data_IF_557015384993
#
_entry.id   IF_557015384993
#
_cell.length_a   1.000
_cell.length_b   1.000
_cell.length_c   1.000
_cell.angle_alpha   90.00
_cell.angle_beta   90.00
_cell.angle_gamma   90.00
#
_symmetry.space_group_name_H-M   'P 1'
#
loop_
_entity.id
_entity.type
_entity.pdbx_description
1 polymer ?
#
# COMPACT_ATOMS: atom_id res chain seq x y z
N UNK A 1 -20.86 0.25 -18.26
CA UNK A 1 -19.52 1.61 -17.76
C UNK A 1 -19.16 2.05 -18.80
N UNK A 2 -19.61 3.54 -18.99
CA UNK A 2 -18.64 4.56 -19.74
C UNK A 2 -17.33 4.50 -19.33
N UNK A 3 -16.56 4.65 -20.49
CA UNK A 3 -14.99 4.95 -20.05
C UNK A 3 -14.28 6.20 -19.85
N UNK A 4 -15.27 6.93 -18.70
CA UNK A 4 -14.91 7.86 -17.66
C UNK A 4 -15.16 7.10 -16.49
N UNK A 5 -15.97 6.26 -16.06
CA UNK A 5 -16.29 5.99 -15.07
C UNK A 5 -15.35 4.63 -14.77
N UNK A 6 -14.53 3.70 -15.61
CA UNK A 6 -13.46 2.76 -15.70
C UNK A 6 -12.07 3.54 -15.37
N UNK A 7 -12.15 4.77 -15.76
CA UNK A 7 -10.38 5.46 -15.60
C UNK A 7 -10.13 5.42 -14.07
N UNK A 8 -10.46 6.10 -13.02
CA UNK A 8 -10.38 5.64 -12.05
C UNK A 8 -9.98 4.78 -11.38
N UNK A 9 -10.90 3.64 -11.94
CA UNK A 9 -10.43 2.59 -11.42
C UNK A 9 -9.08 1.88 -12.06
N UNK A 10 -9.07 1.95 -13.33
CA UNK A 10 -8.17 1.61 -14.10
C UNK A 10 -6.85 2.13 -13.47
N UNK A 11 -6.84 3.85 -13.23
CA UNK A 11 -5.64 4.20 -12.51
C UNK A 11 -5.13 3.76 -11.01
N UNK A 12 -6.49 3.61 -10.61
CA UNK A 12 -5.89 2.83 -9.21
C UNK A 12 -5.28 1.52 -9.05
N UNK A 13 -5.58 0.44 -9.91
CA UNK A 13 -4.89 -0.74 -10.29
C UNK A 13 -3.75 -0.51 -11.17
N UNK A 14 -3.50 0.73 -11.96
CA UNK A 14 -1.75 0.88 -12.25
C UNK A 14 -1.19 1.62 -11.41
N UNK A 15 -1.57 2.23 -10.66
CA UNK A 15 -1.06 3.01 -9.10
C UNK A 15 -0.44 1.84 -8.38
N UNK A 16 -1.27 0.94 -8.01
CA UNK A 16 -1.21 -0.72 -7.27
C UNK A 16 0.65 -1.30 -7.72
N UNK A 17 0.09 -1.65 -8.80
CA UNK A 17 0.68 -2.43 -9.56
C UNK A 17 2.14 -1.57 -9.50
N UNK A 18 2.39 -0.03 -10.15
CA UNK A 18 3.82 0.29 -10.13
C UNK A 18 4.25 0.22 -8.48
N UNK A 19 3.48 0.74 -7.68
CA UNK A 19 3.94 0.32 -6.24
C UNK A 19 4.59 -0.48 -5.56
N UNK A 20 3.60 -1.93 -6.08
CA UNK A 20 4.05 -3.05 -6.32
C UNK A 20 5.31 -3.08 -6.71
N UNK A 21 6.25 -2.86 -8.05
CA UNK A 21 6.91 -2.98 -8.84
C UNK A 21 8.09 -2.17 -7.94
N UNK A 22 7.98 -0.90 -7.55
CA UNK A 22 8.91 -0.06 -7.12
C UNK A 22 9.42 -0.81 -5.75
N UNK A 23 8.78 -1.79 -5.04
CA UNK A 23 9.13 -2.50 -3.97
C UNK A 23 10.25 -3.74 -4.56
N UNK A 24 9.50 -4.32 -5.84
CA UNK A 24 10.69 -5.30 -5.76
C UNK A 24 12.44 -4.52 -6.83
N UNK A 25 12.18 -3.30 -7.16
CA UNK A 25 13.48 -2.40 -7.71
C UNK A 25 14.42 -2.49 -6.44
N UNK A 26 14.13 -2.34 -5.39
CA UNK A 26 15.57 -2.34 -4.37
C UNK A 26 15.55 -4.38 -4.08
N UNK A 27 14.87 -4.99 -4.10
CA UNK A 27 15.16 -6.69 -3.91
C UNK A 27 16.15 -7.07 -5.24
N UNK A 28 15.71 -6.17 -6.64
CA UNK A 28 16.64 -6.61 -7.71
C UNK A 28 17.38 -5.89 -7.80
N UNK A 29 18.25 -4.46 -7.71
CA UNK A 29 18.79 -4.01 -7.33
C UNK A 29 19.80 -3.89 -6.65
N UNK A 30 19.67 -4.49 -5.55
CA UNK A 30 20.70 -4.14 -4.24
C UNK A 30 21.60 -4.93 -3.74
N UNK A 31 22.52 -4.77 -3.22
CA UNK A 31 23.82 -5.68 -2.59
C UNK A 31 23.43 -7.33 -2.75
N UNK A 32 22.28 -7.61 -2.25
CA UNK A 32 21.27 -8.52 -1.97
C UNK A 32 21.32 -9.60 -3.40
N UNK A 33 21.49 -9.20 -4.98
CA UNK A 33 21.63 -9.88 -5.78
C UNK A 33 23.12 -10.63 -6.09
N UNK A 34 24.15 -9.49 -5.44
CA UNK A 34 25.65 -9.98 -5.78
C UNK A 34 25.89 -11.00 -4.84
N UNK A 35 25.19 -11.18 -3.37
CA UNK A 35 25.67 -12.21 -2.82
C UNK A 35 24.62 -13.41 -3.10
N UNK A 36 23.34 -13.08 -3.69
CA UNK A 36 22.97 -14.24 -4.32
C UNK A 36 23.48 -15.17 -5.40
N UNK A 37 24.10 -13.97 -5.78
CA UNK A 37 24.60 -15.16 -7.49
C UNK A 37 25.91 -16.05 -7.02
N UNK A 38 27.00 -14.70 -5.99
CA UNK A 38 28.15 -15.85 -5.15
C UNK A 38 27.66 -16.67 -4.51
N UNK A 39 26.46 -17.04 -4.05
CA UNK A 39 26.09 -18.20 -3.03
C UNK A 39 25.61 -19.28 -4.00
N UNK A 40 24.60 -19.27 -5.11
CA UNK A 40 24.44 -19.84 -5.72
C UNK A 40 25.90 -20.71 -6.75
N UNK A 41 26.79 -19.63 -7.14
CA UNK A 41 28.00 -20.46 -7.52
C UNK A 41 28.79 -20.92 -6.56
N UNK A 42 28.59 -21.17 -5.16
CA UNK A 42 29.29 -21.59 -4.17
C UNK A 42 30.85 -20.92 -4.42
N UNK A 43 31.02 -20.08 -4.71
CA UNK A 43 32.71 -18.83 -4.62
C UNK A 43 32.46 -17.86 -3.44
N UNK A 44 30.75 -18.22 -2.56
CA UNK A 44 31.24 -16.83 -0.97
C UNK A 44 32.11 -17.75 -0.13
N UNK A 45 33.49 -17.22 0.09
CA UNK A 45 34.11 -17.37 1.82
C UNK A 45 33.15 -17.27 3.01
N UNK A 46 33.82 -17.88 3.98
CA UNK A 46 32.89 -17.47 5.58
C UNK A 46 33.22 -15.92 5.57
N UNK A 47 34.54 -15.56 5.09
CA UNK A 47 34.75 -13.80 5.90
C UNK A 47 34.26 -13.18 4.97
N UNK A 48 33.98 -13.41 3.39
CA UNK A 48 33.38 -12.71 2.69
C UNK A 48 32.04 -12.33 3.32
N UNK A 49 31.15 -13.18 3.66
CA UNK A 49 30.34 -12.79 4.40
C UNK A 49 29.79 -12.60 5.64
N UNK A 50 31.15 -12.53 6.58
CA UNK A 50 31.58 -11.48 7.47
C UNK A 50 31.66 -10.25 7.16
N UNK A 51 32.18 -10.28 6.18
CA UNK A 51 32.30 -8.57 5.56
C UNK A 51 31.26 -8.00 4.93
N UNK A 52 30.70 -8.91 4.46
CA UNK A 52 29.02 -7.82 3.63
C UNK A 52 28.33 -7.40 4.62
N UNK A 53 28.17 -8.55 6.12
CA UNK A 53 27.00 -8.02 7.19
C UNK A 53 27.31 -7.10 7.59
N UNK A 54 29.21 -6.95 8.05
CA UNK A 54 29.38 -5.70 9.07
C UNK A 54 29.49 -4.33 8.14
N UNK A 55 29.90 -4.49 6.77
CA UNK A 55 30.43 -3.31 6.28
C UNK A 55 29.15 -2.74 5.28
N UNK A 56 28.14 -3.44 5.26
CA UNK A 56 26.94 -2.89 4.11
C UNK A 56 25.71 -3.00 5.41
N UNK A 57 25.92 -3.20 6.18
CA UNK A 57 24.94 -3.09 7.67
C UNK A 57 24.43 -1.54 7.36
N UNK A 58 25.49 -0.60 7.35
CA UNK A 58 24.49 0.65 7.21
C UNK A 58 23.80 0.91 5.72
N UNK A 59 24.53 0.12 4.72
CA UNK A 59 23.49 0.40 3.26
C UNK A 59 22.03 -0.56 3.49
N UNK A 60 21.84 -1.69 4.18
CA UNK A 60 20.76 -2.42 4.53
C UNK A 60 19.92 -1.38 5.46
N UNK A 61 20.23 -0.81 6.36
CA UNK A 61 19.43 0.15 7.48
C UNK A 61 18.99 1.18 6.70
N UNK A 62 19.66 1.90 5.72
CA UNK A 62 18.97 2.87 4.48
C UNK A 62 18.36 2.15 3.91
N UNK A 63 18.27 1.09 3.42
CA UNK A 63 17.82 0.65 2.09
C UNK A 63 16.08 -0.18 3.26
N UNK A 64 15.99 -0.23 3.96
CA UNK A 64 15.10 -0.67 5.18
C UNK A 64 14.28 0.56 5.04
N UNK A 65 14.45 1.53 5.67
CA UNK A 65 14.19 2.77 6.09
C UNK A 65 13.55 3.47 4.61
N UNK A 66 14.12 3.53 3.35
CA UNK A 66 13.60 3.97 2.18
C UNK A 66 12.37 3.18 1.79
N UNK A 67 12.54 1.55 1.93
CA UNK A 67 11.71 0.81 2.12
C UNK A 67 10.39 1.18 2.69
N UNK A 68 10.44 1.47 3.92
CA UNK A 68 8.95 1.61 4.99
C UNK A 68 8.48 2.77 4.50
N UNK A 69 9.31 4.08 4.35
CA UNK A 69 9.22 5.44 3.79
C UNK A 69 8.10 5.29 2.22
N UNK A 70 8.65 4.41 1.35
CA UNK A 70 8.01 4.29 -0.13
C UNK A 70 6.28 3.11 0.60
N UNK A 71 6.67 2.66 1.15
CA UNK A 71 5.07 1.59 1.74
C UNK A 71 4.52 2.65 2.10
N UNK A 72 4.66 3.36 3.11
CA UNK A 72 3.97 4.48 3.87
C UNK A 72 3.30 5.79 3.34
N UNK A 73 4.12 6.54 1.72
CA UNK A 73 3.41 7.17 0.96
C UNK A 73 2.78 6.05 0.15
N UNK A 74 2.80 4.82 -0.81
CA UNK A 74 2.28 4.05 -1.17
C UNK A 74 0.95 3.47 -0.83
N UNK A 75 0.55 3.55 0.60
CA UNK A 75 -0.87 3.26 1.55
C UNK A 75 -1.40 4.50 1.52
N UNK A 76 -0.81 5.54 1.85
CA UNK A 76 -1.16 7.15 1.33
C UNK A 76 -2.40 7.18 0.33
N UNK A 77 -1.26 7.10 -0.77
CA UNK A 77 -1.87 7.31 -2.28
C UNK A 77 -2.79 6.37 -2.43
N UNK A 78 -2.58 5.25 -2.49
CA UNK A 78 -3.81 4.04 -2.70
C UNK A 78 -4.84 4.41 -1.92
N UNK A 79 -4.78 4.97 -0.86
CA UNK A 79 -6.38 5.45 0.14
C UNK A 79 -6.86 6.07 -0.33
N UNK A 80 -6.46 7.49 -0.50
CA UNK A 80 -6.85 8.83 -1.28
C UNK A 80 -7.24 8.25 -2.62
N UNK A 81 -6.94 7.58 -3.59
CA UNK A 81 -7.31 7.11 -4.95
C UNK A 81 -8.79 6.21 -4.41
N UNK A 82 -8.63 4.95 -3.44
CA UNK A 82 -9.63 4.66 -3.41
C UNK A 82 -10.75 5.60 -2.59
N UNK A 83 -10.91 6.37 -1.83
CA UNK A 83 -12.17 7.20 -1.09
C UNK A 83 -12.36 8.57 -2.26
N UNK A 84 -11.14 9.07 -3.54
CA UNK A 84 -11.61 9.39 -5.25
C UNK A 84 -12.77 8.51 -5.80
N UNK A 85 -12.31 7.60 -5.41
CA UNK A 85 -13.43 6.42 -6.28
C UNK A 85 -14.64 6.57 -5.74
N UNK A 86 -14.95 6.26 -4.44
CA UNK A 86 -15.89 6.21 -3.70
C UNK A 86 -17.15 7.55 -3.80
N UNK A 87 -16.05 8.45 -3.56
CA UNK A 87 -16.82 9.83 -3.54
C UNK A 87 -17.68 9.79 -4.94
N UNK A 88 -17.09 9.50 -6.04
CA UNK A 88 -17.33 9.46 -7.60
C UNK A 88 -18.61 8.50 -7.43
N UNK A 89 -18.54 7.57 -7.18
CA UNK A 89 -19.98 6.31 -6.79
C UNK A 89 -21.12 7.28 -6.62
N UNK A 90 -20.56 7.84 -5.10
CA UNK A 90 -21.83 8.98 -4.70
C UNK A 90 -22.24 10.11 -5.30
N UNK A 91 -21.07 10.72 -6.07
CA UNK A 91 -21.94 11.87 -7.09
C UNK A 91 -20.93 11.55 -8.23
N UNK A 92 -21.80 10.80 -9.22
CA UNK A 92 -21.18 10.92 -10.75
C UNK A 92 -20.98 11.92 -11.49
N UNK A 93 -21.44 13.05 -11.14
CA UNK A 93 -21.34 14.32 -11.60
C UNK A 93 -19.91 15.27 -11.68
N UNK A 94 -19.23 14.49 -10.50
CA UNK A 94 -17.89 15.22 -9.95
C UNK A 94 -16.35 14.67 -10.75
N UNK A 95 -16.05 16.04 -11.26
CA UNK A 95 -15.10 16.16 -11.72
C UNK A 95 -13.40 15.08 -11.21
N UNK A 96 -13.30 14.27 -11.72
CA UNK A 96 -11.84 13.54 -11.04
C UNK A 96 -11.23 14.47 -10.33
N UNK A 97 -10.45 15.59 -10.83
CA UNK A 97 -9.64 16.32 -10.18
C UNK A 97 -10.41 16.74 -8.57
N UNK A 98 -11.72 17.25 -8.90
CA UNK A 98 -12.64 17.29 -7.98
C UNK A 98 -12.63 16.16 -7.00
N UNK A 99 -13.15 15.24 -7.07
CA UNK A 99 -12.89 14.27 -5.82
C UNK A 99 -12.23 13.96 -5.69
N UNK A 100 -10.40 13.84 -6.29
CA UNK A 100 -8.63 13.83 -5.84
C UNK A 100 -8.51 14.91 -4.59
N UNK A 101 -9.25 15.99 -4.79
CA UNK A 101 -8.90 17.15 -3.87
C UNK A 101 -9.72 16.46 -2.21
N UNK A 102 -11.09 16.26 -2.79
CA UNK A 102 -11.99 15.51 -1.46
C UNK A 102 -11.58 14.91 -0.63
N UNK A 103 -11.05 14.36 -1.09
CA UNK A 103 -10.03 12.73 -1.08
C UNK A 103 -9.16 12.87 -0.21
N UNK A 104 -8.63 13.94 -0.52
CA UNK A 104 -7.24 14.43 0.35
C UNK A 104 -7.55 15.06 1.66
N UNK A 105 -8.88 15.90 1.27
CA UNK A 105 -8.94 16.74 2.28
C UNK A 105 -9.84 15.74 3.70
N UNK A 106 -10.48 14.85 3.17
CA UNK A 106 -10.75 13.68 3.96
C UNK A 106 -10.02 12.82 4.78
N UNK A 107 -8.57 12.93 4.05
CA UNK A 107 -7.68 12.18 4.58
C UNK A 107 -7.04 12.89 5.82
N UNK A 108 -6.96 14.22 5.17
CA UNK A 108 -6.48 14.82 5.92
C UNK A 108 -6.71 15.09 7.92
N UNK A 109 -5.20 14.55 8.69
CA UNK A 109 -5.55 14.78 9.71
C UNK A 109 -5.82 13.23 10.35
N UNK A 110 -6.45 12.63 9.50
CA UNK A 110 -7.05 11.14 9.79
C UNK A 110 -5.95 9.83 9.05
N UNK A 111 -5.18 10.68 8.74
CA UNK A 111 -3.76 9.14 7.88
C UNK A 111 -3.71 8.52 9.15
N UNK A 112 -2.93 8.92 10.11
CA UNK A 112 -2.65 8.03 11.35
C UNK A 112 -3.78 6.67 11.43
N UNK A 113 -5.09 7.23 11.71
CA UNK A 113 -5.71 6.24 12.09
C UNK A 113 -6.17 5.41 10.95
N UNK A 114 -6.00 5.70 9.59
CA UNK A 114 -5.77 5.03 8.25
C UNK A 114 -5.02 4.14 8.30
N UNK A 115 -3.62 4.65 8.92
CA UNK A 115 -2.74 3.65 9.16
C UNK A 115 -2.67 2.50 10.20
N UNK A 116 -3.26 3.06 11.45
CA UNK A 116 -3.60 2.09 12.64
C UNK A 116 -4.08 1.11 11.91
N UNK A 117 -5.17 1.34 11.06
CA UNK A 117 -6.65 0.65 10.79
C UNK A 117 -5.85 -0.75 9.60
N UNK A 118 -5.03 -0.21 8.79
CA UNK A 118 -4.49 -1.09 7.70
C UNK A 118 -3.55 -2.14 8.84
N UNK A 119 -2.73 -1.75 9.67
CA UNK A 119 -2.08 -2.54 10.28
C UNK A 119 -2.50 -3.43 10.93
N UNK A 120 -3.42 -2.75 11.35
CA UNK A 120 -4.39 -3.89 12.76
C UNK A 120 -5.10 -5.30 12.07
N UNK A 121 -5.33 -5.36 10.29
CA UNK A 121 -5.60 -5.98 9.03
C UNK A 121 -4.54 -6.74 8.78
N UNK A 122 -3.11 -6.60 8.65
CA UNK A 122 -1.91 -7.35 8.20
C UNK A 122 -2.25 -8.41 9.55
N UNK A 123 -1.91 -8.19 10.51
CA UNK A 123 -2.77 -9.40 11.49
C UNK A 123 -3.45 -10.78 10.56
N UNK A 124 -4.72 -10.46 10.42
CA UNK A 124 -5.79 -10.69 9.79
C UNK A 124 -5.39 -11.61 8.75
N UNK A 125 -4.47 -10.79 7.35
CA UNK A 125 -4.41 -11.30 6.46
C UNK A 125 -2.80 -12.43 6.88
N UNK A 126 -2.33 -12.53 7.55
CA UNK A 126 -1.11 -13.85 7.74
C UNK A 126 -1.68 -14.86 8.28
N UNK A 127 -2.47 -14.59 9.31
CA UNK A 127 -4.09 -15.56 10.11
C UNK A 127 -4.69 -16.40 8.59
N UNK A 128 -5.49 -15.69 7.58
CA UNK A 128 -6.05 -15.83 6.20
C UNK A 128 -5.27 -16.53 5.90
N UNK A 129 -3.74 -16.07 5.45
CA UNK A 129 -3.19 -16.74 4.44
C UNK A 129 -2.91 -18.83 5.45
N UNK A 130 -2.52 -18.21 6.90
CA UNK A 130 -2.01 -19.49 7.48
C UNK A 130 -3.57 -20.27 7.64
N UNK A 131 -4.46 -20.37 7.61
CA UNK A 131 -5.63 -21.25 6.60
C UNK A 131 -5.98 -21.57 5.62
N UNK A 132 -4.82 -21.46 4.92
CA UNK A 132 -4.54 -22.09 3.73
C UNK A 132 -5.16 -21.11 2.59
N UNK A 133 -5.52 -19.98 3.12
CA UNK A 133 -5.65 -19.12 1.96
C UNK A 133 -7.30 -18.90 2.15
N UNK A 134 -7.90 -19.84 3.24
CA UNK A 134 -9.65 -19.72 2.87
C UNK A 134 -9.55 -18.76 3.67
N UNK A 135 -8.89 -18.25 5.15
CA UNK A 135 -9.31 -17.47 5.89
C UNK A 135 -9.78 -15.88 4.96
N UNK A 136 -8.87 -15.92 4.10
CA UNK A 136 -8.86 -14.61 2.84
C UNK A 136 -10.21 -14.09 2.74
N UNK A 137 -10.67 -14.73 2.08
CA UNK A 137 -12.68 -14.95 1.66
C UNK A 137 -13.32 -13.65 3.03
N UNK A 138 -13.09 -14.19 4.41
CA UNK A 138 -13.43 -13.24 4.91
C UNK A 138 -12.46 -11.90 5.43
N UNK A 139 -11.15 -12.09 5.28
CA UNK A 139 -10.30 -10.95 5.71
C UNK A 139 -11.00 -9.79 4.88
N UNK A 140 -10.99 -9.87 3.34
CA UNK A 140 -11.23 -9.24 2.32
C UNK A 140 -12.01 -8.46 2.29
N UNK A 141 -13.66 -8.92 2.92
CA UNK A 141 -14.67 -8.30 2.91
C UNK A 141 -14.84 -7.06 3.61
N UNK A 142 -14.30 -8.06 4.96
CA UNK A 142 -14.24 -7.18 6.35
C UNK A 142 -13.54 -6.26 5.93
N UNK A 143 -12.13 -5.98 5.76
CA UNK A 143 -11.53 -4.82 5.43
C UNK A 143 -12.33 -3.66 4.85
N UNK A 144 -12.99 -3.96 3.67
CA UNK A 144 -13.70 -3.36 3.22
C UNK A 144 -14.72 -2.64 3.56
N UNK A 145 -15.81 -3.61 4.48
CA UNK A 145 -16.34 -2.67 5.09
C UNK A 145 -15.70 -1.90 6.42
N UNK A 146 -14.91 -2.00 6.79
CA UNK A 146 -14.09 -1.18 7.86
C UNK A 146 -13.57 -0.07 7.13
N UNK A 147 -13.00 -0.24 5.97
CA UNK A 147 -12.67 1.20 5.57
C UNK A 147 -13.75 1.78 4.92
N UNK A 148 -14.70 1.22 4.27
CA UNK A 148 -16.04 1.71 4.12
C UNK A 148 -17.04 2.49 5.12
N UNK A 149 -16.90 2.09 6.43
CA UNK A 149 -17.15 2.55 7.83
C UNK A 149 -16.24 4.07 8.23
N UNK A 150 -14.76 3.41 7.76
CA UNK A 150 -13.72 4.91 8.27
C UNK A 150 -14.51 6.03 7.08
N UNK A 151 -14.50 5.81 6.06
CA UNK A 151 -14.82 6.62 4.97
C UNK A 151 -16.04 7.75 5.46
N UNK A 152 -17.21 6.92 5.42
CA UNK A 152 -18.53 7.35 5.94
C UNK A 152 -18.13 7.98 7.29
N UNK A 153 -17.42 7.51 8.09
CA UNK A 153 -17.43 8.84 9.31
C UNK A 153 -16.71 9.93 8.97
N UNK A 154 -15.52 10.00 8.22
CA UNK A 154 -14.89 10.82 7.73
C UNK A 154 -15.41 11.93 6.43
N UNK A 155 -16.90 11.33 6.40
CA UNK A 155 -17.42 12.33 5.47
C UNK A 155 -18.64 12.99 6.60
N UNK A 156 -19.09 12.34 7.52
CA UNK A 156 -20.06 12.62 8.59
C UNK A 156 -19.17 14.39 9.35
N UNK A 157 -17.82 13.76 9.72
CA UNK A 157 -17.11 14.87 10.23
C UNK A 157 -16.91 16.03 9.73
N UNK A 158 -16.52 15.74 8.29
CA UNK A 158 -16.36 17.15 7.16
C UNK A 158 -17.39 17.68 7.20
N UNK A 159 -18.86 17.48 7.42
CA UNK A 159 -19.86 18.29 6.65
C UNK A 159 -20.33 17.46 5.05
N UNK A 160 -19.69 16.39 4.46
CA UNK A 160 -19.54 16.08 3.13
C UNK A 160 -20.91 15.18 2.84
N UNK A 161 -21.39 14.77 4.64
CA UNK A 161 -22.65 13.24 4.24
C UNK A 161 -23.33 14.32 3.68
N UNK A 162 -24.38 13.53 2.45
CA UNK A 162 -25.78 13.67 2.19
C UNK A 162 -26.62 13.44 3.03
N UNK A 163 -27.81 14.03 3.23
CA UNK A 163 -29.11 13.33 4.31
C UNK A 163 -29.40 12.62 3.19
#
# INVERSE_FOLDING_TARGET
LSLHDALPILLQKVLERVIGLLFLLPILFGAGTTLYFKLMFNTVTPEEIQTFFLNDFSFFLAFGVATILIFLIGLFVSGVFQFAVWLRFDNPELPIMMALKQALYLMKNRFWQYLCLQFSFIGWYIVGFLAIGIGLLWVIPYNYVALASFYQTALEEKGLAEE
#
